data_IF_902821054081
#
_entry.id   IF_902821054081
#
_cell.length_a   1.000
_cell.length_b   1.000
_cell.length_c   1.000
_cell.angle_alpha   90.00
_cell.angle_beta   90.00
_cell.angle_gamma   90.00
#
_symmetry.space_group_name_H-M   'P 1'
#
loop_
_entity.id
_entity.type
_entity.pdbx_description
1 polymer ?
#
# COMPACT_ATOMS: atom_id res chain seq x y z
N UNK A 1 30.24 -18.67 1.31
CA UNK A 1 30.13 -17.63 0.21
C UNK A 1 29.37 -17.08 0.18
N UNK A 2 30.13 -15.92 0.01
CA UNK A 2 29.84 -14.73 0.33
C UNK A 2 28.44 -14.62 -0.55
N UNK A 3 26.84 -13.78 -0.37
CA UNK A 3 26.12 -13.47 -1.27
C UNK A 3 26.61 -13.05 -2.43
N UNK A 4 26.69 -13.25 -3.97
CA UNK A 4 27.02 -12.06 -4.94
C UNK A 4 26.02 -10.62 -5.31
N UNK A 5 24.78 -11.35 -4.56
CA UNK A 5 23.86 -9.69 -4.83
C UNK A 5 23.74 -8.84 -3.48
N UNK A 6 23.53 -7.63 -3.93
CA UNK A 6 23.31 -6.67 -3.09
C UNK A 6 22.05 -5.94 -3.21
N UNK A 7 21.29 -6.55 -3.82
CA UNK A 7 20.17 -6.24 -3.82
C UNK A 7 19.07 -7.41 -4.96
N UNK A 8 17.49 -7.95 -4.50
CA UNK A 8 17.25 -8.57 -4.77
C UNK A 8 15.67 -7.90 -5.16
N UNK A 9 15.05 -8.24 -6.18
CA UNK A 9 13.96 -7.75 -6.90
C UNK A 9 13.03 -8.65 -6.83
N UNK A 10 11.92 -8.47 -5.92
CA UNK A 10 10.75 -9.33 -5.70
C UNK A 10 9.40 -8.69 -6.66
N UNK A 11 9.33 -9.58 -7.39
CA UNK A 11 8.66 -9.70 -8.61
C UNK A 11 7.76 -10.53 -8.15
N UNK A 12 6.41 -10.48 -7.75
CA UNK A 12 4.88 -10.76 -7.72
C UNK A 12 4.02 -11.05 -9.01
N UNK A 13 3.85 -12.56 -9.08
CA UNK A 13 2.78 -12.09 -11.06
C UNK A 13 1.41 -13.25 -10.25
N UNK A 14 0.71 -13.00 -10.73
CA UNK A 14 -0.56 -13.89 -11.20
C UNK A 14 -1.41 -12.91 -12.21
N UNK A 15 -1.77 -13.36 -13.50
CA UNK A 15 -2.17 -12.98 -14.34
C UNK A 15 -2.17 -11.77 -14.97
N UNK A 16 -0.43 -11.31 -15.19
CA UNK A 16 -0.24 -9.80 -15.54
C UNK A 16 0.37 -9.64 -17.12
N UNK A 17 -0.60 -10.57 -17.74
CA UNK A 17 0.01 -10.75 -19.25
C UNK A 17 0.02 -9.67 -20.10
N UNK A 18 -0.83 -8.61 -19.79
CA UNK A 18 -1.05 -7.36 -20.33
C UNK A 18 0.21 -6.39 -19.89
N UNK A 19 0.63 -6.43 -18.84
CA UNK A 19 1.79 -5.84 -18.22
C UNK A 19 3.16 -6.16 -17.59
N UNK A 20 3.04 -7.60 -17.38
CA UNK A 20 4.74 -8.19 -16.88
C UNK A 20 5.46 -7.67 -17.79
N UNK A 21 5.37 -7.47 -19.33
CA UNK A 21 6.35 -7.04 -20.03
C UNK A 21 6.83 -5.39 -19.64
N UNK A 22 6.11 -4.54 -19.45
CA UNK A 22 6.77 -3.41 -18.92
C UNK A 22 6.90 -2.95 -17.62
N UNK A 23 6.88 -3.89 -16.76
CA UNK A 23 7.41 -4.52 -15.41
C UNK A 23 8.81 -5.02 -15.70
N UNK A 24 9.28 -5.82 -16.36
CA UNK A 24 10.30 -6.57 -16.57
C UNK A 24 11.27 -5.42 -17.25
N UNK A 25 10.60 -4.64 -18.45
CA UNK A 25 11.41 -3.68 -18.74
C UNK A 25 11.71 -2.84 -18.30
N UNK A 26 10.88 -2.32 -17.09
CA UNK A 26 11.50 -1.20 -16.12
C UNK A 26 12.59 -1.85 -15.12
N UNK A 27 12.75 -3.33 -15.11
CA UNK A 27 13.53 -3.26 -14.07
C UNK A 27 14.97 -3.55 -14.59
N UNK A 28 15.07 -4.00 -16.18
CA UNK A 28 15.97 -4.00 -17.26
C UNK A 28 16.76 -2.63 -17.37
N UNK A 29 15.80 -1.57 -17.62
CA UNK A 29 16.58 -0.25 -17.74
C UNK A 29 17.09 0.11 -16.26
N UNK A 30 17.38 -0.44 -15.52
CA UNK A 30 17.98 0.13 -14.09
C UNK A 30 19.30 -0.34 -14.49
N UNK A 31 20.15 1.06 -13.78
CA UNK A 31 21.16 1.20 -14.02
C UNK A 31 21.90 1.07 -12.76
N UNK A 32 22.94 -0.16 -12.33
CA UNK A 32 23.34 -0.01 -10.75
C UNK A 32 25.06 -0.21 -11.10
N UNK A 33 25.92 0.18 -9.98
CA UNK A 33 26.80 -0.29 -9.82
C UNK A 33 27.35 -1.81 -8.91
N UNK A 34 26.23 -2.50 -8.71
CA UNK A 34 26.31 -3.69 -8.17
C UNK A 34 25.51 -4.61 -8.51
N UNK A 35 25.59 -5.88 -8.50
CA UNK A 35 24.86 -6.83 -8.97
C UNK A 35 23.39 -6.74 -8.28
N UNK A 36 22.34 -7.23 -9.18
CA UNK A 36 20.80 -7.52 -8.39
C UNK A 36 20.48 -8.94 -9.22
N UNK A 37 19.46 -9.60 -7.92
CA UNK A 37 18.79 -10.69 -9.10
C UNK A 37 17.44 -10.04 -8.50
N UNK A 38 16.64 -11.01 -9.71
CA UNK A 38 14.77 -10.70 -9.69
C UNK A 38 14.53 -11.98 -9.12
N UNK A 39 13.56 -12.28 -8.37
CA UNK A 39 13.45 -13.79 -7.46
C UNK A 39 11.73 -13.55 -8.34
N UNK A 40 11.36 -14.22 -8.85
CA UNK A 40 9.82 -13.86 -9.73
C UNK A 40 9.07 -15.01 -9.24
N UNK A 41 7.92 -15.17 -8.56
CA UNK A 41 7.02 -15.50 -8.22
C UNK A 41 5.53 -15.75 -9.13
N UNK A 42 5.88 -16.52 -9.92
CA UNK A 42 4.61 -16.60 -10.49
C UNK A 42 2.86 -17.62 -9.54
N UNK A 43 2.04 -17.59 -9.21
CA UNK A 43 1.08 -17.61 -8.41
C UNK A 43 0.07 -18.65 -9.19
N UNK A 44 0.34 -19.13 -10.47
CA UNK A 44 -0.07 -19.97 -11.28
C UNK A 44 -0.97 -19.33 -11.98
N UNK A 45 -0.38 -18.63 -12.79
CA UNK A 45 -1.30 -17.89 -13.67
C UNK A 45 -1.50 -18.93 -14.73
N UNK A 46 -2.82 -18.18 -15.07
CA UNK A 46 -3.85 -19.35 -16.29
C UNK A 46 -3.47 -18.67 -17.68
N UNK A 47 -3.03 -17.13 -17.71
CA UNK A 47 -2.61 -16.16 -18.93
C UNK A 47 -1.34 -16.93 -19.54
N UNK A 48 -0.83 -15.90 -20.35
CA UNK A 48 0.87 -15.89 -20.45
C UNK A 48 1.72 -15.24 -20.43
N UNK A 49 1.48 -15.01 -18.24
CA UNK A 49 2.42 -14.18 -17.87
C UNK A 49 3.70 -14.92 -17.35
N UNK A 50 3.85 -16.14 -17.10
CA UNK A 50 4.83 -17.18 -17.29
C UNK A 50 5.51 -17.24 -18.35
N UNK A 51 4.41 -17.37 -19.74
CA UNK A 51 5.56 -17.30 -21.24
C UNK A 51 6.41 -16.21 -21.12
N UNK A 52 5.81 -15.03 -21.63
CA UNK A 52 6.11 -13.91 -20.77
C UNK A 52 7.56 -13.76 -20.78
N UNK A 53 7.61 -14.22 -18.95
CA UNK A 53 8.54 -13.93 -17.99
C UNK A 53 9.84 -14.91 -18.58
N UNK A 54 9.45 -15.76 -19.33
CA UNK A 54 10.49 -17.30 -19.18
C UNK A 54 11.46 -16.72 -20.90
N UNK A 55 10.70 -15.01 -21.45
CA UNK A 55 11.27 -14.68 -22.68
C UNK A 55 12.33 -14.08 -22.01
N UNK A 56 12.85 -13.77 -21.02
CA UNK A 56 13.84 -12.88 -20.24
C UNK A 56 14.88 -13.83 -19.13
N UNK A 57 14.89 -15.15 -19.32
CA UNK A 57 15.48 -15.67 -18.45
C UNK A 57 16.86 -15.75 -18.75
N UNK A 58 17.02 -15.20 -19.63
CA UNK A 58 18.01 -15.30 -20.36
C UNK A 58 19.41 -13.99 -20.60
N UNK A 59 18.57 -13.19 -19.93
CA UNK A 59 19.28 -12.02 -19.69
C UNK A 59 20.60 -11.84 -19.32
N UNK A 60 21.53 -11.28 -20.37
CA UNK A 60 23.17 -11.46 -19.33
C UNK A 60 23.33 -10.23 -18.49
N UNK A 61 22.36 -9.06 -18.11
CA UNK A 61 22.53 -8.02 -17.50
C UNK A 61 22.22 -8.69 -16.18
N UNK A 62 20.94 -9.61 -16.10
CA UNK A 62 20.41 -9.29 -14.64
C UNK A 62 19.84 -11.38 -14.28
N UNK A 63 20.19 -11.68 -13.40
CA UNK A 63 20.16 -12.77 -12.76
C UNK A 63 18.38 -12.65 -12.21
N UNK A 64 17.50 -13.50 -13.25
CA UNK A 64 16.38 -14.05 -13.25
C UNK A 64 16.31 -15.34 -12.35
N UNK A 65 15.75 -15.18 -11.39
CA UNK A 65 15.20 -16.15 -10.89
C UNK A 65 13.81 -16.91 -10.39
N UNK A 66 13.46 -17.66 -11.63
CA UNK A 66 12.15 -17.52 -11.68
C UNK A 66 11.82 -18.99 -10.38
N UNK A 67 11.32 -19.17 -9.68
CA UNK A 67 10.79 -20.03 -8.44
C UNK A 67 9.93 -21.08 -9.18
N UNK A 68 10.73 -22.33 -8.99
CA UNK A 68 9.68 -23.25 -9.88
C UNK A 68 8.61 -24.20 -8.82
N UNK A 69 7.16 -24.10 -9.19
CA UNK A 69 6.49 -24.71 -8.53
C UNK A 69 4.97 -25.25 -9.44
N UNK A 70 4.81 -25.92 -8.72
CA UNK A 70 3.87 -28.00 -9.42
C UNK A 70 2.61 -27.67 -8.88
N UNK A 71 1.39 -27.73 -9.50
CA UNK A 71 0.56 -28.58 -9.16
C UNK A 71 0.49 -29.58 -8.22
N UNK A 72 0.34 -29.70 -6.87
CA UNK A 72 0.69 -30.86 -6.05
C UNK A 72 1.75 -30.49 -4.78
N UNK A 73 2.74 -29.91 -5.49
CA UNK A 73 4.05 -30.07 -4.34
C UNK A 73 3.40 -29.19 -2.98
N UNK A 74 4.86 -28.60 -2.12
CA UNK A 74 4.57 -28.18 -0.96
C UNK A 74 3.91 -26.91 -0.78
N UNK A 75 4.69 -26.24 -1.99
CA UNK A 75 4.18 -24.82 -2.42
C UNK A 75 3.08 -24.76 -2.52
N UNK A 76 2.04 -24.81 -3.22
CA UNK A 76 0.55 -25.31 -3.63
C UNK A 76 -0.24 -25.47 -2.40
N UNK A 77 0.37 -26.85 -1.82
CA UNK A 77 -0.66 -27.09 -0.45
C UNK A 77 -0.60 -25.90 0.26
N UNK A 78 0.88 -25.55 0.43
CA UNK A 78 0.78 -24.07 1.58
C UNK A 78 -0.26 -23.19 0.67
N UNK A 79 -0.41 -22.79 -0.40
CA UNK A 79 -0.91 -21.58 -1.14
C UNK A 79 -2.47 -21.93 -0.81
N UNK A 80 -2.67 -23.51 -0.67
CA UNK A 80 -4.42 -23.84 -0.67
C UNK A 80 -4.47 -23.04 0.37
N UNK A 81 -3.92 -23.67 1.24
CA UNK A 81 -4.32 -22.90 3.09
C UNK A 81 -4.34 -21.31 3.33
N UNK A 82 -3.18 -20.92 3.29
CA UNK A 82 -2.93 -19.40 3.97
C UNK A 82 -3.07 -18.89 2.49
N UNK A 83 -3.45 -18.85 1.35
CA UNK A 83 -4.23 -18.01 0.31
C UNK A 83 -2.55 -17.27 -0.58
N UNK A 84 -3.22 -16.17 -1.05
CA UNK A 84 -2.12 -15.43 -2.06
C UNK A 84 -1.12 -14.89 -1.34
N UNK A 85 -0.95 -14.59 0.32
CA UNK A 85 0.41 -14.30 1.00
C UNK A 85 1.21 -15.36 0.72
N UNK A 86 0.91 -16.56 0.82
CA UNK A 86 2.19 -17.18 0.53
C UNK A 86 2.54 -17.09 -0.45
N UNK A 87 2.46 -16.38 -1.81
CA UNK A 87 3.30 -16.09 -3.21
C UNK A 87 3.84 -14.95 -2.32
N UNK A 88 3.59 -14.06 -1.89
CA UNK A 88 4.14 -12.56 -1.45
C UNK A 88 5.38 -13.38 -0.56
N UNK A 89 4.90 -13.97 0.71
CA UNK A 89 6.54 -14.29 1.46
C UNK A 89 7.09 -15.26 1.30
N UNK A 90 6.62 -16.64 0.55
CA UNK A 90 7.57 -17.44 -0.98
C UNK A 90 8.54 -16.70 -1.32
N UNK A 91 7.73 -15.47 -2.10
CA UNK A 91 9.44 -14.80 -2.81
C UNK A 91 10.30 -14.31 -2.33
N UNK A 92 10.29 -13.62 -0.97
CA UNK A 92 11.08 -12.74 0.28
C UNK A 92 12.06 -13.56 0.58
N UNK A 93 11.70 -14.79 1.14
CA UNK A 93 12.53 -15.82 1.77
C UNK A 93 13.62 -16.23 1.05
N UNK A 94 13.06 -16.42 -0.70
CA UNK A 94 13.86 -16.99 -1.23
C UNK A 94 14.65 -15.51 -2.39
N UNK A 95 14.69 -14.18 -1.76
CA UNK A 95 15.48 -12.88 -1.66
C UNK A 95 16.93 -13.52 -1.36
N UNK A 96 18.08 -12.97 -1.59
CA UNK A 96 19.35 -13.26 -1.36
C UNK A 96 19.85 -11.61 -0.65
N UNK A 97 19.55 -10.70 -1.20
CA UNK A 97 20.03 -9.40 -1.21
C UNK A 97 20.34 -9.03 0.10
N UNK A 98 21.10 -7.82 0.49
CA UNK A 98 21.12 -7.46 1.45
C UNK A 98 20.02 -6.36 1.61
N UNK A 99 19.91 -5.98 0.28
CA UNK A 99 18.59 -4.58 0.09
C UNK A 99 16.77 -5.62 -0.20
N UNK A 100 16.00 -5.55 -0.48
CA UNK A 100 14.66 -5.86 -1.54
C UNK A 100 14.01 -4.51 -1.90
N UNK A 101 13.88 -4.68 -3.18
CA UNK A 101 13.08 -3.65 -3.60
C UNK A 101 12.05 -4.97 -4.29
N UNK A 102 10.39 -4.10 -3.92
CA UNK A 102 9.28 -4.71 -3.98
C UNK A 102 8.64 -4.41 -5.63
N UNK A 103 8.26 -4.75 -5.97
CA UNK A 103 7.76 -4.98 -7.51
C UNK A 103 6.59 -5.83 -7.55
N UNK A 104 5.33 -5.59 -7.72
CA UNK A 104 4.08 -6.46 -8.07
C UNK A 104 4.41 -6.04 -10.14
N UNK A 105 4.22 -7.53 -10.78
CA UNK A 105 4.02 -7.56 -12.10
C UNK A 105 3.04 -6.71 -12.96
N UNK A 106 1.84 -5.91 -12.07
CA UNK A 106 1.25 -5.08 -12.76
C UNK A 106 1.67 -3.63 -12.93
N UNK A 107 2.52 -2.98 -11.46
CA UNK A 107 3.08 -1.89 -11.59
C UNK A 107 4.77 -2.07 -12.75
N UNK A 108 5.35 -0.80 -12.55
CA UNK A 108 6.43 -0.51 -13.91
C UNK A 108 7.54 0.62 -13.27
N UNK A 109 8.61 0.40 -13.16
CA UNK A 109 9.76 1.54 -13.29
C UNK A 109 10.04 2.02 -14.17
N UNK A 110 10.66 3.85 -14.19
CA UNK A 110 10.05 4.96 -15.21
C UNK A 110 11.80 5.40 -15.13
N UNK A 111 12.73 5.29 -13.75
CA UNK A 111 13.76 5.85 -13.43
C UNK A 111 14.48 4.92 -13.60
N UNK A 112 15.89 5.18 -14.76
CA UNK A 112 16.79 4.22 -14.68
C UNK A 112 17.85 4.11 -13.77
N UNK A 113 17.65 4.96 -13.01
CA UNK A 113 18.63 5.42 -11.36
C UNK A 113 17.73 4.87 -9.97
N UNK A 114 16.73 4.77 -10.60
CA UNK A 114 15.66 4.24 -8.69
C UNK A 114 16.44 3.39 -7.75
N UNK A 115 16.88 2.15 -8.25
CA UNK A 115 17.50 1.27 -7.74
C UNK A 115 19.07 2.28 -7.23
N UNK A 116 19.68 2.43 -7.58
CA UNK A 116 21.08 3.17 -7.54
C UNK A 116 20.66 3.78 -6.73
N UNK A 117 19.51 5.26 -6.12
CA UNK A 117 19.87 6.34 -5.82
C UNK A 117 19.21 5.74 -4.37
N UNK A 118 18.13 4.53 -4.23
CA UNK A 118 17.73 4.59 -2.94
C UNK A 118 18.50 3.16 -2.05
N UNK A 119 19.36 2.59 -2.76
CA UNK A 119 20.26 1.52 -2.12
C UNK A 119 21.58 2.53 -1.92
N UNK A 120 22.19 3.80 -2.29
CA UNK A 120 23.13 4.19 -2.13
C UNK A 120 22.65 5.20 -0.54
N UNK A 121 21.48 5.67 -0.46
CA UNK A 121 21.10 6.26 0.60
C UNK A 121 20.88 5.30 1.79
N UNK A 122 20.50 4.71 1.15
CA UNK A 122 20.74 3.08 2.56
C UNK A 122 21.75 2.92 2.96
N UNK A 123 22.72 2.93 2.13
CA UNK A 123 24.04 2.32 2.60
C UNK A 123 24.93 3.42 2.98
N UNK A 124 24.67 4.64 2.89
CA UNK A 124 24.98 6.21 3.73
C UNK A 124 24.48 6.07 4.83
N UNK A 125 23.35 5.50 5.25
CA UNK A 125 22.59 6.11 6.19
C UNK A 125 21.66 4.78 7.15
N UNK A 126 22.64 4.04 8.22
CA UNK A 126 22.46 2.81 8.42
C UNK A 126 21.06 3.03 9.55
N UNK A 127 21.29 4.19 10.23
CA UNK A 127 19.84 4.32 10.68
C UNK A 127 18.46 4.28 10.52
N UNK A 128 18.42 3.97 8.84
CA UNK A 128 17.36 4.02 8.12
C UNK A 128 17.51 2.23 7.23
N UNK A 129 16.20 1.47 7.57
CA UNK A 129 15.94 0.77 7.44
C UNK A 129 14.41 0.33 6.00
N UNK A 130 13.87 1.31 5.61
CA UNK A 130 13.22 1.45 4.50
C UNK A 130 13.63 2.83 3.94
N UNK A 131 13.33 2.79 2.66
CA UNK A 131 13.84 3.44 1.18
C UNK A 131 12.43 3.76 0.12
N UNK A 132 11.84 4.90 -0.20
CA UNK A 132 9.94 5.06 -0.82
C UNK A 132 10.33 5.84 -1.67
N UNK A 133 9.71 6.24 -2.82
CA UNK A 133 9.72 7.36 -3.72
C UNK A 133 8.27 7.38 -4.17
N UNK A 134 7.67 8.60 -4.34
CA UNK A 134 6.74 8.58 -5.03
C UNK A 134 6.53 8.22 -6.79
N UNK A 135 5.05 8.04 -7.04
CA UNK A 135 5.06 7.38 -8.33
C UNK A 135 3.72 8.13 -8.88
N UNK A 136 3.72 7.95 -10.11
CA UNK A 136 2.22 8.49 -10.76
C UNK A 136 1.25 7.27 -10.32
N UNK A 137 -0.12 7.47 -10.62
CA UNK A 137 -1.01 6.66 -10.76
C UNK A 137 -1.79 7.30 -11.62
N UNK A 138 -1.72 5.14 -12.72
CA UNK A 138 -2.51 5.26 -13.81
C UNK A 138 -3.73 4.43 -13.77
N UNK A 139 -4.58 4.65 -14.70
CA UNK A 139 -5.81 3.96 -15.05
C UNK A 139 -6.19 3.62 -15.99
N UNK A 140 -6.80 2.67 -16.39
CA UNK A 140 -7.01 2.02 -17.93
C UNK A 140 -7.86 3.60 -19.01
N UNK A 141 -8.52 3.81 -18.46
CA UNK A 141 -8.71 5.86 -19.08
C UNK A 141 -7.92 6.55 -19.22
N UNK A 142 -6.57 6.70 -18.36
CA UNK A 142 -5.26 7.65 -18.76
C UNK A 142 -4.60 6.77 -18.18
N UNK A 143 -3.58 6.83 -18.87
CA UNK A 143 -2.02 6.25 -18.60
C UNK A 143 -1.12 7.28 -18.23
N UNK A 144 -1.66 8.60 -18.38
CA UNK A 144 -1.02 9.71 -18.13
C UNK A 144 -1.23 10.93 -17.25
N UNK A 145 -2.31 10.03 -16.25
CA UNK A 145 -2.29 10.81 -15.37
C UNK A 145 -1.42 11.36 -14.42
N UNK A 146 -1.75 12.83 -14.14
CA UNK A 146 -0.67 13.48 -12.55
C UNK A 146 -0.88 13.27 -12.07
N UNK A 147 -1.86 12.04 -11.41
CA UNK A 147 -1.92 12.02 -10.06
C UNK A 147 -0.83 10.80 -9.37
N UNK A 148 -0.28 11.68 -8.27
CA UNK A 148 0.50 10.92 -7.43
C UNK A 148 0.04 10.17 -6.29
N UNK A 149 1.17 9.06 -5.97
CA UNK A 149 0.30 7.94 -4.65
C UNK A 149 1.04 8.91 -3.24
N UNK A 150 1.66 9.90 -3.47
CA UNK A 150 2.26 10.53 -2.04
C UNK A 150 1.98 12.47 -2.61
N UNK A 151 1.58 13.09 -1.62
CA UNK A 151 0.77 14.70 -1.79
C UNK A 151 2.70 15.22 -1.73
N UNK A 152 2.82 16.66 -2.11
CA UNK A 152 3.61 17.52 -1.58
C UNK A 152 3.82 17.56 0.23
N UNK A 153 3.23 17.59 0.59
CA UNK A 153 2.83 17.36 2.02
C UNK A 153 3.68 16.19 3.11
N UNK A 154 3.99 14.86 1.93
CA UNK A 154 5.09 14.05 2.55
C UNK A 154 6.32 14.37 2.73
N UNK A 155 6.60 13.91 4.48
CA UNK A 155 7.61 14.27 5.26
C UNK A 155 8.91 13.17 4.99
N UNK A 156 9.54 14.15 4.20
CA UNK A 156 10.99 13.26 4.00
C UNK A 156 11.72 12.08 4.70
N UNK A 157 11.09 12.11 6.32
CA UNK A 157 12.02 11.48 6.79
C UNK A 157 10.80 10.83 8.19
N UNK A 158 10.21 9.75 8.32
CA UNK A 158 9.27 9.38 9.26
C UNK A 158 9.68 8.23 9.91
N UNK A 159 8.79 7.56 10.85
CA UNK A 159 8.97 6.59 11.95
C UNK A 159 7.89 5.25 11.76
N UNK A 160 8.36 4.32 12.05
CA UNK A 160 7.18 3.80 12.30
C UNK A 160 6.03 3.99 13.28
N UNK A 161 6.40 4.83 13.98
CA UNK A 161 4.96 5.54 15.00
C UNK A 161 4.07 6.40 13.65
N UNK A 162 4.65 7.16 12.73
CA UNK A 162 4.40 7.84 11.89
C UNK A 162 3.60 6.84 10.91
N UNK A 163 3.94 5.73 10.61
CA UNK A 163 2.80 4.99 9.42
C UNK A 163 2.53 4.08 10.75
N UNK A 164 2.45 3.78 11.51
CA UNK A 164 1.32 3.15 12.25
C UNK A 164 -0.09 4.51 12.81
N UNK A 165 0.50 5.72 12.60
CA UNK A 165 -0.78 6.93 12.97
C UNK A 165 -1.04 7.18 11.36
N UNK A 166 -0.59 7.38 10.46
CA UNK A 166 -0.92 7.70 9.12
C UNK A 166 -1.74 6.79 8.25
N UNK A 167 -1.78 5.31 8.66
CA UNK A 167 -1.76 4.09 7.79
C UNK A 167 -0.54 3.64 6.93
N UNK A 168 -1.07 3.22 5.75
CA UNK A 168 0.40 2.76 4.40
C UNK A 168 0.51 3.90 3.49
N UNK A 169 0.85 4.89 3.69
CA UNK A 169 1.46 5.56 2.89
C UNK A 169 2.63 5.37 1.59
N UNK A 170 3.23 3.96 1.85
CA UNK A 170 4.23 3.13 1.14
C UNK A 170 3.76 2.54 0.17
N UNK A 171 3.81 2.89 -1.18
CA UNK A 171 3.37 1.87 -2.31
C UNK A 171 4.36 0.83 -2.71
N UNK A 172 3.98 -0.40 -2.55
CA UNK A 172 4.67 -1.79 -2.79
C UNK A 172 6.09 -1.37 -3.61
N UNK A 173 5.38 -0.81 -5.08
CA UNK A 173 6.13 -0.48 -6.11
C UNK A 173 7.87 0.95 -6.14
N UNK A 174 7.28 0.95 -5.23
CA UNK A 174 8.28 2.17 -4.55
C UNK A 174 9.23 1.55 -3.60
N UNK A 175 9.13 0.61 -2.92
CA UNK A 175 10.05 0.41 -1.62
C UNK A 175 10.95 -0.34 -2.24
N UNK A 176 12.46 -0.04 -1.26
CA UNK A 176 13.26 -0.51 -1.03
C UNK A 176 13.77 -0.61 0.52
N UNK A 177 13.98 -2.29 1.00
CA UNK A 177 14.41 -2.06 2.50
C UNK A 177 15.60 -3.00 2.88
N UNK A 178 15.91 -2.52 3.86
CA UNK A 178 17.47 -3.60 4.31
C UNK A 178 16.28 -5.11 4.80
N UNK A 179 17.01 -6.11 3.76
CA UNK A 179 16.44 -7.66 4.50
C UNK A 179 16.90 -7.99 6.17
N UNK A 180 15.91 -8.59 6.74
CA UNK A 180 16.31 -8.84 8.32
C UNK A 180 17.04 -10.21 8.39
N UNK A 181 17.80 -9.92 8.85
CA UNK A 181 18.96 -11.09 9.27
C UNK A 181 18.59 -12.11 10.02
N UNK A 182 16.96 -11.66 11.11
CA UNK A 182 16.51 -12.70 11.60
C UNK A 182 15.15 -13.40 10.64
N UNK A 183 14.87 -12.89 9.81
CA UNK A 183 13.78 -13.42 9.08
C UNK A 183 12.85 -13.25 8.81
N UNK A 184 11.29 -13.55 8.76
CA UNK A 184 10.10 -12.34 8.19
C UNK A 184 9.15 -13.38 9.81
N UNK A 185 8.45 -13.12 11.09
CA UNK A 185 7.48 -13.68 11.91
C UNK A 185 6.78 -14.91 10.61
N UNK A 186 6.35 -15.81 11.71
CA UNK A 186 5.11 -16.36 10.93
C UNK A 186 3.65 -16.06 10.63
N UNK A 187 4.00 -14.98 12.18
CA UNK A 187 2.10 -14.49 11.96
C UNK A 187 2.30 -13.24 10.75
N UNK A 188 2.96 -13.34 9.83
CA UNK A 188 2.63 -11.88 8.65
C UNK A 188 2.11 -12.59 8.11
N UNK A 189 2.50 -14.28 7.69
CA UNK A 189 1.45 -15.21 6.41
C UNK A 189 0.19 -15.33 6.65
N UNK A 190 -0.48 -15.31 8.18
CA UNK A 190 -1.93 -15.30 8.89
C UNK A 190 -2.58 -13.78 8.91
N UNK A 191 -1.93 -12.87 7.88
CA UNK A 191 -2.89 -11.82 7.98
C UNK A 191 -3.71 -11.33 6.59
N UNK A 192 -4.52 -10.81 6.09
CA UNK A 192 -5.05 -10.63 5.18
C UNK A 192 -4.74 -9.37 4.25
N UNK A 193 -3.64 -8.83 4.68
CA UNK A 193 -2.83 -7.56 3.87
C UNK A 193 -1.19 -8.02 3.75
N UNK A 194 -0.75 -7.91 2.85
CA UNK A 194 0.71 -8.34 2.93
C UNK A 194 1.82 -7.18 3.19
N UNK A 195 1.46 -5.76 2.45
CA UNK A 195 2.18 -4.72 2.11
C UNK A 195 2.19 -4.00 3.60
N UNK A 196 1.40 -3.71 4.15
CA UNK A 196 1.56 -2.90 5.48
C UNK A 196 1.64 -3.32 6.35
N UNK A 197 1.69 -4.73 6.61
CA UNK A 197 2.24 -5.20 7.72
C UNK A 197 3.91 -5.66 7.72
N UNK A 198 3.78 -5.83 6.45
CA UNK A 198 5.68 -5.91 6.11
C UNK A 198 6.38 -4.62 6.39
N UNK A 199 5.85 -3.59 5.70
CA UNK A 199 6.53 -2.50 5.86
C UNK A 199 6.69 -2.20 7.38
N UNK A 200 5.70 -2.12 8.21
CA UNK A 200 5.73 -1.89 10.10
C UNK A 200 6.67 -2.72 9.86
N UNK A 201 7.13 -4.04 10.28
CA UNK A 201 8.35 -4.85 10.20
C UNK A 201 9.28 -4.14 9.84
N UNK A 202 9.12 -3.84 8.84
CA UNK A 202 10.97 -3.37 8.53
C UNK A 202 10.99 -2.10 9.15
N UNK A 203 9.87 -1.28 9.52
CA UNK A 203 9.74 0.12 10.11
C UNK A 203 10.53 -0.01 12.23
N UNK A 204 10.25 -1.19 12.33
CA UNK A 204 11.03 -1.12 13.72
C UNK A 204 12.42 -1.15 13.74
N UNK A 205 13.03 -1.57 12.81
CA UNK A 205 14.32 -1.49 12.66
C UNK A 205 15.25 0.03 12.32
N UNK A 206 14.25 0.99 11.93
CA UNK A 206 15.02 2.24 11.34
C UNK A 206 14.07 2.91 11.02
N UNK A 207 14.20 4.26 10.49
CA UNK A 207 13.57 5.44 10.08
C UNK A 207 13.48 5.10 8.70
N UNK A 208 12.02 5.83 8.30
CA UNK A 208 11.72 5.33 6.69
C UNK A 208 11.91 7.03 6.06
N UNK A 209 12.60 6.83 4.71
CA UNK A 209 13.03 7.58 3.57
C UNK A 209 12.24 7.98 2.73
N UNK A 210 11.92 9.35 2.30
CA UNK A 210 10.88 9.53 1.45
C UNK A 210 11.64 10.13 0.06
N UNK A 211 12.08 9.72 -0.90
CA UNK A 211 12.85 10.47 -1.43
C UNK A 211 11.48 11.04 -2.68
N UNK A 212 11.34 12.69 -2.85
CA UNK A 212 10.26 13.31 -3.48
C UNK A 212 10.74 13.49 -5.23
N UNK A 213 10.86 11.90 -5.66
CA UNK A 213 10.96 11.81 -6.62
C UNK A 213 9.73 10.98 -7.79
N UNK A 214 9.34 11.43 -8.51
CA UNK A 214 8.30 10.15 -9.37
C UNK A 214 9.05 8.88 -10.41
N UNK A 215 9.56 7.95 -9.70
CA UNK A 215 10.24 7.10 -10.59
C UNK A 215 9.21 5.84 -10.66
N UNK A 216 8.43 5.53 -10.87
CA UNK A 216 7.50 4.32 -11.20
C UNK A 216 5.96 4.83 -11.48
N UNK A 217 5.38 3.79 -11.93
CA UNK A 217 3.58 3.89 -12.17
C UNK A 217 3.24 2.74 -11.42
N UNK A 218 1.69 3.24 -10.76
CA UNK A 218 0.73 2.23 -9.84
C UNK A 218 -0.31 2.52 -10.76
N UNK A 219 -0.66 1.02 -11.22
CA UNK A 219 -1.70 0.66 -12.31
C UNK A 219 -3.01 0.36 -11.32
N UNK A 220 -3.98 1.08 -11.49
CA UNK A 220 -5.05 0.91 -11.11
C UNK A 220 -6.40 0.06 -11.87
N UNK A 221 -5.97 -1.06 -12.10
CA UNK A 221 -7.03 -1.75 -13.02
C UNK A 221 -8.12 -2.66 -12.11
N UNK A 222 -9.55 -3.57 -13.42
CA UNK A 222 -10.53 -4.24 -12.79
C UNK A 222 -10.32 -5.26 -12.20
N UNK A 223 -8.94 -5.79 -12.50
CA UNK A 223 -8.17 -6.91 -11.79
C UNK A 223 -7.09 -6.95 -10.73
N UNK A 224 -6.77 -5.30 -10.24
CA UNK A 224 -6.42 -5.21 -9.11
C UNK A 224 -6.43 -5.72 -7.56
N UNK A 225 -5.69 -5.78 -6.96
CA UNK A 225 -5.73 -6.60 -5.62
C UNK A 225 -6.39 -5.83 -4.58
N UNK A 226 -6.28 -4.68 -4.44
CA UNK A 226 -6.93 -3.84 -3.61
C UNK A 226 -8.15 -2.43 -4.46
N UNK A 227 -7.33 -1.69 -5.60
CA UNK A 227 -7.88 -0.16 -5.87
C UNK A 227 -9.43 -0.65 -6.33
N UNK A 228 -10.17 -1.81 -6.91
CA UNK A 228 -11.68 -2.84 -6.73
C UNK A 228 -12.35 -2.90 -5.77
N UNK A 229 -11.52 -2.70 -4.55
CA UNK A 229 -12.53 -3.32 -3.40
C UNK A 229 -13.15 -1.86 -3.35
N UNK A 230 -14.80 -2.58 -3.06
CA UNK A 230 -15.58 -1.35 -1.84
C UNK A 230 -14.84 -0.53 -0.77
N UNK A 231 -15.11 0.40 -0.43
CA UNK A 231 -14.55 0.73 1.14
C UNK A 231 -14.65 -0.29 2.09
N UNK A 232 -16.02 -0.93 2.30
CA UNK A 232 -16.98 -1.77 2.80
C UNK A 232 -15.93 -3.07 2.89
N UNK A 233 -15.20 -3.60 2.21
CA UNK A 233 -14.18 -4.67 1.67
C UNK A 233 -12.55 -4.93 2.02
N UNK A 234 -12.61 -3.27 1.89
CA UNK A 234 -11.45 -2.78 2.32
C UNK A 234 -11.38 -2.74 3.55
N UNK A 235 -12.32 -2.41 4.83
CA UNK A 235 -12.32 -2.40 6.13
C UNK A 235 -12.66 -3.55 6.33
N UNK A 236 -13.37 -4.78 6.03
CA UNK A 236 -13.56 -6.03 6.12
C UNK A 236 -12.12 -6.81 6.52
N UNK A 237 -11.32 -6.06 5.26
CA UNK A 237 -9.54 -6.85 5.50
C UNK A 237 -8.46 -5.66 6.65
N UNK A 238 -9.12 -4.65 6.39
CA UNK A 238 -8.27 -3.73 7.28
C UNK A 238 -7.89 -4.13 8.93
N UNK A 239 -9.61 -4.15 8.96
CA UNK A 239 -9.98 -4.26 10.71
C UNK A 239 -8.88 -5.80 11.36
N UNK A 240 -9.07 -6.63 10.57
CA UNK A 240 -8.66 -8.25 11.11
C UNK A 240 -6.84 -8.01 11.11
N UNK A 241 -5.95 -7.09 10.06
CA UNK A 241 -4.86 -6.71 9.65
C UNK A 241 -4.45 -6.24 11.11
N UNK A 242 -5.34 -5.09 11.46
CA UNK A 242 -4.54 -4.07 12.60
C UNK A 242 -5.49 -5.03 13.75
N UNK A 243 -6.05 -5.62 13.96
CA UNK A 243 -6.33 -6.52 14.97
C UNK A 243 -5.39 -7.52 15.70
N UNK A 244 -4.62 -8.01 14.48
CA UNK A 244 -3.68 -9.22 14.51
C UNK A 244 -2.18 -8.57 14.69
N UNK A 245 -1.83 -7.27 14.25
CA UNK A 245 -0.70 -6.57 14.78
C UNK A 245 -0.91 -5.56 15.74
N UNK A 246 -1.83 -5.81 16.38
CA UNK A 246 -2.25 -5.37 18.16
C UNK A 246 -1.36 -6.41 18.72
N UNK A 247 -0.54 -5.32 19.73
CA UNK A 247 0.49 -6.11 20.79
C UNK A 247 1.92 -6.33 20.44
N UNK A 248 2.08 -6.44 18.73
CA UNK A 248 3.37 -7.06 18.12
C UNK A 248 4.46 -5.94 18.24
N UNK A 249 4.15 -4.52 18.68
CA UNK A 249 5.22 -3.49 18.18
C UNK A 249 5.24 -3.03 19.89
N UNK A 250 5.87 -1.36 19.72
CA UNK A 250 6.41 -1.46 21.34
C UNK A 250 4.88 -0.49 21.85
N UNK A 251 4.77 0.06 22.73
CA UNK A 251 3.55 0.51 23.29
C UNK A 251 3.21 1.74 22.50
N UNK A 252 3.65 2.54 22.24
CA UNK A 252 3.82 3.90 21.41
C UNK A 252 2.76 3.67 20.05
N UNK A 253 3.46 2.73 18.88
CA UNK A 253 2.82 2.14 17.87
C UNK A 253 1.66 1.45 18.13
N UNK A 254 1.61 0.07 19.27
CA UNK A 254 0.06 0.00 19.53
C UNK A 254 -1.10 1.03 20.22
N UNK A 255 -0.47 2.33 20.34
CA UNK A 255 -1.21 3.14 20.73
C UNK A 255 -2.15 3.48 19.33
N UNK A 256 -1.34 3.47 18.36
CA UNK A 256 -1.81 4.31 16.74
C UNK A 256 -2.12 3.35 16.27
N UNK A 257 -1.77 2.40 15.96
CA UNK A 257 -2.51 0.53 15.57
C UNK A 257 -4.37 0.90 16.09
N UNK A 258 -3.88 0.67 17.72
CA UNK A 258 -5.56 0.61 18.11
C UNK A 258 -6.58 1.73 17.35
N UNK A 259 -5.99 3.01 17.89
CA UNK A 259 -6.81 4.11 16.78
C UNK A 259 -6.76 3.96 15.20
N UNK A 260 -6.29 3.74 15.07
CA UNK A 260 -6.73 2.99 13.34
C UNK A 260 -7.92 2.26 13.01
N UNK A 261 -7.50 1.20 14.03
CA UNK A 261 -8.58 0.59 14.15
C UNK A 261 -10.27 0.91 14.41
N UNK A 262 -10.05 1.53 15.66
CA UNK A 262 -10.95 2.16 16.05
C UNK A 262 -11.92 3.19 14.98
N UNK A 263 -10.57 3.97 13.91
CA UNK A 263 -11.16 4.62 12.92
C UNK A 263 -12.20 3.60 11.94
N UNK A 264 -10.98 2.50 11.44
CA UNK A 264 -11.95 1.99 10.64
C UNK A 264 -13.14 1.05 10.95
N UNK A 265 -13.08 1.30 12.45
CA UNK A 265 -14.55 0.13 12.73
C UNK A 265 -15.65 1.74 12.67
N UNK A 266 -15.15 2.64 13.03
CA UNK A 266 -16.62 3.88 12.81
C UNK A 266 -17.00 4.33 11.56
N UNK A 267 -15.72 3.90 10.28
CA UNK A 267 -16.20 4.31 8.75
C UNK A 267 -17.35 3.30 8.08
N UNK A 268 -16.57 1.79 8.72
CA UNK A 268 -17.49 0.75 8.82
C UNK A 268 -18.40 0.91 9.08
N UNK A 269 -18.76 1.02 10.59
CA UNK A 269 -20.06 1.51 10.92
C UNK A 269 -21.35 3.01 10.11
N UNK A 270 -20.56 3.74 9.41
CA UNK A 270 -21.08 4.98 8.87
C UNK A 270 -21.78 4.23 7.24
N UNK A 271 -20.59 3.78 6.90
CA UNK A 271 -21.00 2.68 5.96
C UNK A 271 -22.24 1.39 6.03
N UNK A 272 -22.03 1.07 6.75
CA UNK A 272 -23.40 -0.02 6.87
C UNK A 272 -24.65 0.22 7.42
N UNK A 273 -24.80 1.46 8.22
CA UNK A 273 -25.94 2.49 8.45
C UNK A 273 -26.51 2.86 7.42
N UNK A 274 -25.51 3.67 6.29
CA UNK A 274 -25.99 4.23 5.62
C UNK A 274 -26.39 3.11 4.28
N UNK A 275 -26.40 2.16 4.22
CA UNK A 275 -26.90 1.01 3.29
C UNK A 275 -28.41 0.24 3.92
N UNK A 276 -28.30 0.68 5.82
CA UNK A 276 -28.87 0.00 5.98
C UNK A 276 -28.75 -1.56 6.78
N UNK A 277 -27.49 -1.83 6.44
CA UNK A 277 -27.39 -2.85 7.06
C UNK A 277 -26.99 -3.26 8.31
N UNK A 278 -28.53 -2.78 9.00
CA UNK A 278 -28.58 -3.08 10.78
C UNK A 278 -27.23 -3.60 11.48
N UNK A 279 -27.87 -5.20 11.18
CA UNK A 279 -26.34 -6.63 12.23
C UNK A 279 -24.94 -6.00 11.96
N UNK A 280 -24.85 -5.56 10.72
CA UNK A 280 -23.36 -5.30 10.83
C UNK A 280 -22.43 -3.50 11.51
N UNK A 281 -23.84 -2.56 11.51
CA UNK A 281 -23.99 -1.30 11.82
C UNK A 281 -23.45 -1.99 13.21
N UNK A 282 -24.76 -2.71 14.38
CA UNK A 282 -24.55 -2.78 15.75
C UNK A 282 -23.53 -3.87 16.09
N UNK A 283 -22.75 -4.65 15.07
CA UNK A 283 -21.00 -5.79 15.51
C UNK A 283 -20.18 -4.30 15.59
N UNK A 284 -20.30 -3.71 14.56
CA UNK A 284 -19.19 -2.36 14.63
C UNK A 284 -19.36 -1.76 16.02
N UNK A 285 -20.66 -1.51 16.09
CA UNK A 285 -20.31 -0.29 17.84
C UNK A 285 -20.49 -1.29 19.04
N UNK A 286 -20.41 -2.46 18.99
CA UNK A 286 -20.04 -3.28 20.19
C UNK A 286 -18.67 -3.67 20.63
N UNK A 287 -18.17 -3.90 19.08
CA UNK A 287 -16.60 -4.07 19.04
C UNK A 287 -16.47 -2.41 19.56
N UNK A 288 -16.58 -1.13 19.15
CA UNK A 288 -15.83 0.09 19.48
C UNK A 288 -15.61 0.10 21.24
N UNK A 289 -17.40 0.31 21.41
CA UNK A 289 -17.95 0.00 22.71
C UNK A 289 -17.15 -0.59 24.06
N UNK A 290 -17.00 -2.16 23.44
CA UNK A 290 -15.48 -2.89 24.52
C UNK A 290 -14.24 -2.58 23.97
N UNK A 291 -13.97 -1.83 23.14
CA UNK A 291 -12.00 -1.27 22.98
C UNK A 291 -12.44 0.30 24.16
N UNK A 292 -13.00 1.06 23.35
CA UNK A 292 -13.30 1.86 24.38
C UNK A 292 -14.62 2.82 24.46
N UNK A 293 -15.26 3.23 25.38
CA UNK A 293 -16.59 3.40 25.11
C UNK A 293 -16.85 4.67 25.38
N UNK A 294 -16.29 5.69 25.49
CA UNK A 294 -16.14 7.42 25.29
C UNK A 294 -15.48 7.24 23.84
N UNK A 295 -15.11 6.79 22.63
CA UNK A 295 -14.99 6.69 21.48
C UNK A 295 -15.75 7.77 20.28
N UNK A 296 -16.87 6.90 20.41
CA UNK A 296 -17.73 7.79 19.66
C UNK A 296 -18.84 8.78 20.28
N UNK A 297 -18.64 9.20 21.46
CA UNK A 297 -18.63 10.33 21.97
C UNK A 297 -17.75 11.67 21.64
N UNK A 298 -16.91 11.20 21.73
CA UNK A 298 -15.58 11.85 21.28
C UNK A 298 -15.35 12.37 19.76
N UNK A 299 -16.00 11.31 19.21
CA UNK A 299 -15.95 11.41 17.23
C UNK A 299 -17.11 11.93 16.84
N UNK A 300 -18.42 12.12 17.88
CA UNK A 300 -19.27 13.21 17.40
C UNK A 300 -18.78 14.53 17.94
N UNK A 301 -18.11 14.85 19.11
CA UNK A 301 -18.01 16.10 19.67
C UNK A 301 -16.99 17.15 18.24
N UNK A 302 -16.12 16.09 18.06
CA UNK A 302 -15.52 16.49 17.16
C UNK A 302 -15.81 16.82 15.82
N UNK A 303 -16.65 16.10 15.30
CA UNK A 303 -17.57 16.20 13.94
C UNK A 303 -18.01 17.63 14.21
N UNK A 304 -19.15 17.98 15.70
CA UNK A 304 -20.30 18.99 15.84
C UNK A 304 -19.21 20.06 15.87
N UNK A 305 -17.96 20.44 16.35
CA UNK A 305 -17.44 21.24 16.93
C UNK A 305 -16.53 21.79 15.29
N UNK A 306 -16.28 20.60 14.27
CA UNK A 306 -15.93 21.00 12.68
C UNK A 306 -16.62 21.77 12.11
N UNK A 307 -18.11 21.09 12.56
CA UNK A 307 -19.51 21.65 11.47
C UNK A 307 -19.59 23.25 12.16
N UNK A 308 -19.40 23.87 13.26
CA UNK A 308 -20.01 25.13 13.64
C UNK A 308 -18.86 25.90 13.73
N UNK A 309 -17.16 25.11 13.31
CA UNK A 309 -16.37 25.98 13.28
C UNK A 309 -16.63 26.57 11.58
N UNK A 310 -17.16 25.24 10.71
CA UNK A 310 -17.34 25.25 9.10
C UNK A 310 -18.23 26.87 8.88
N UNK A 311 -19.18 26.12 9.44
CA UNK A 311 -20.55 27.08 9.21
C UNK A 311 -20.29 28.90 10.03
N UNK A 312 -19.35 29.22 11.18
CA UNK A 312 -18.92 30.21 11.25
C UNK A 312 -18.00 30.91 10.79
N UNK A 313 -17.06 30.09 9.70
CA UNK A 313 -15.89 30.71 8.71
C UNK A 313 -16.52 31.99 7.85
N UNK A 314 -16.01 32.62 7.50
CA UNK A 314 -15.83 33.84 6.97
C UNK A 314 -16.56 33.40 5.26
N UNK A 315 -15.82 31.91 4.84
CA UNK A 315 -15.90 32.07 3.42
C UNK A 315 -17.44 31.10 3.26
N UNK A 316 -17.53 30.50 4.60
CA UNK A 316 -18.93 29.79 4.25
C UNK A 316 -20.14 30.95 4.28
N UNK A 317 -20.03 32.10 5.09
CA UNK A 317 -20.99 32.84 5.32
C UNK A 317 -21.03 34.02 3.67
N UNK A 318 -19.64 34.35 3.51
CA UNK A 318 -19.55 35.06 2.41
C UNK A 318 -19.84 34.01 1.21
N UNK A 319 -20.12 32.50 1.01
CA UNK A 319 -20.32 31.60 0.14
C UNK A 319 -21.95 32.08 -0.06
N UNK A 320 -22.37 31.35 1.28
CA UNK A 320 -24.19 31.83 1.26
C UNK A 320 -24.56 33.01 0.94
N UNK A 321 -23.76 34.11 1.60
CA UNK A 321 -24.49 35.35 0.69
C UNK A 321 -24.04 35.72 -0.94
N UNK A 322 -23.41 34.76 -1.62
CA UNK A 322 -22.85 34.94 -2.92
C UNK A 322 -24.25 34.16 -3.32
N UNK A 323 -24.70 33.27 -3.01
CA UNK A 323 -25.41 31.89 -3.69
C UNK A 323 -27.10 32.97 -3.34
N UNK A 324 -27.37 33.60 -2.30
CA UNK A 324 -28.58 34.42 -2.00
C UNK A 324 -28.64 35.63 -2.76
N UNK A 325 -27.84 35.97 -3.20
CA UNK A 325 -27.18 37.21 -4.56
C UNK A 325 -27.78 37.37 -5.44
N UNK A 326 -27.55 35.46 -6.19
CA UNK A 326 -27.51 34.68 -7.26
C UNK A 326 -29.04 34.32 -7.59
N UNK A 327 -29.66 34.16 -6.27
CA UNK A 327 -30.87 33.96 -6.35
C UNK A 327 -32.23 34.87 -6.61
N UNK A 328 -31.51 35.93 -6.03
CA UNK A 328 -32.88 37.15 -6.44
C UNK A 328 -32.81 38.06 -7.68
N UNK A 329 -32.36 37.37 -8.88
CA UNK A 329 -32.66 38.04 -9.98
C UNK A 329 -33.92 37.18 -10.63
N UNK A 330 -34.13 35.62 -10.10
CA UNK A 330 -35.42 34.49 -10.32
C UNK A 330 -36.82 35.30 -9.59
N UNK A 331 -36.25 36.04 -8.78
CA UNK A 331 -37.38 36.56 -8.34
C UNK A 331 -38.27 37.63 -8.28
N UNK A 332 -37.63 38.55 -9.26
CA UNK A 332 -38.17 39.68 -10.04
C UNK A 332 -38.31 39.37 -11.44
N UNK A 333 -38.24 38.59 -12.26
CA UNK A 333 -38.89 38.16 -13.43
C UNK A 333 -40.08 37.20 -13.10
N UNK A 334 -40.31 37.11 -11.45
CA UNK A 334 -41.94 35.52 -11.90
C UNK A 334 -43.72 36.79 -11.12
N UNK A 335 -42.65 38.26 -11.15
CA UNK A 335 -43.87 39.23 -10.65
C UNK A 335 -44.53 39.64 -12.17
N UNK A 336 -44.39 39.89 -13.21
CA UNK A 336 -44.86 40.43 -14.41
C UNK A 336 -45.48 39.02 -15.39
N UNK A 337 -46.41 39.02 -15.15
CA UNK A 337 -47.27 38.44 -16.14
C UNK A 337 -49.09 38.74 -15.47
#
# INVERSE_FOLDING_TARGET
MSNPYLLSVRLMVYNHENYIREAIEGILIQKTNFPIEVVIGDDFSTDKSLAIIKEYQNTPQIHFKILDRKVGDDYWQNRQKIGRLHNFYNILENCSGKYIALLDGDDFWTDPLKLQKQVDFLESNDDFSICFHNMNISNQANLTSNELTNTKDQESVTTIVDLAQKGNFLFTASVVFRKPTMGYPEWLIELPIGDYPIHLYHAQFGKIKYLNQVMGVYRVHESGAWGVFSKETQYEKWIPTLTNLKNRFTHEVNIQLNYQMKNALFDLYLIANSQGKKEKAAECIAKLMESDVNYIARKINKSETMLRNTLNSKAYKLGKMILHIAAVPTLIFKNKK
#
